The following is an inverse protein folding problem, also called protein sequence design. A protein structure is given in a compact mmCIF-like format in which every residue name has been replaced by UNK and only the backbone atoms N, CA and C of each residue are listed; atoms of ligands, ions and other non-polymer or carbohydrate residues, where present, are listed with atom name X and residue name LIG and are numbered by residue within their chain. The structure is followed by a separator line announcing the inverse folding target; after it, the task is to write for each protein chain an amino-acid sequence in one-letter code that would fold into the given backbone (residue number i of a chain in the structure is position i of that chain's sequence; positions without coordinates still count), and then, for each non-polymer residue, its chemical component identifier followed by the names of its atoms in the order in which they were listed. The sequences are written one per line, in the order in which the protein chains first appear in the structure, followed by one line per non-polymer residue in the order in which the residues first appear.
data_IF_195809968417
#
_entry.id   IF_195809968417
#
_cell.length_a   1.000
_cell.length_b   1.000
_cell.length_c   1.000
_cell.angle_alpha   90.00
_cell.angle_beta   90.00
_cell.angle_gamma   90.00
#
_symmetry.space_group_name_H-M   'P 1'
#
loop_
_entity.id
_entity.type
_entity.pdbx_description
1 polymer ?
#
# COMPACT_ATOMS: atom_id res chain seq x y z
N UNK A 1 7.50 -8.43 3.60
CA UNK A 1 6.48 -7.78 3.60
C UNK A 1 4.93 -7.76 2.61
N UNK A 2 5.12 -7.41 1.24
CA UNK A 2 4.21 -7.41 0.46
C UNK A 2 3.45 -8.88 0.36
N UNK A 3 4.55 -9.89 0.68
CA UNK A 3 3.42 -11.56 0.29
C UNK A 3 2.53 -11.86 1.87
N UNK A 4 3.33 -11.57 2.76
CA UNK A 4 3.17 -11.96 4.09
C UNK A 4 1.76 -10.88 4.75
N UNK A 5 1.72 -9.65 4.42
CA UNK A 5 0.61 -8.86 4.89
C UNK A 5 0.18 -7.77 4.06
N UNK A 6 0.79 -7.44 3.00
CA UNK A 6 -0.34 -6.47 1.73
C UNK A 6 -1.17 -7.10 1.21
N UNK A 7 -0.65 -8.66 0.32
CA UNK A 7 -1.45 -9.14 -0.88
C UNK A 7 -2.31 -9.90 0.09
N UNK A 8 -2.16 -10.56 1.31
CA UNK A 8 -3.40 -11.26 1.81
C UNK A 8 -4.33 -10.39 2.81
N UNK A 9 -4.19 -9.29 2.63
CA UNK A 9 -5.29 -8.08 3.03
C UNK A 9 -5.93 -7.28 2.14
N UNK A 10 -5.42 -6.90 0.72
CA UNK A 10 -6.14 -6.49 -0.25
C UNK A 10 -6.92 -7.69 -0.78
N UNK A 11 -6.26 -8.96 -0.33
CA UNK A 11 -7.52 -9.89 -1.29
C UNK A 11 -8.81 -9.85 -0.41
N UNK A 12 -8.59 -9.80 1.11
CA UNK A 12 -9.86 -9.98 1.70
C UNK A 12 -10.53 -8.71 1.94
N UNK A 13 -9.76 -7.17 1.50
CA UNK A 13 -10.87 -6.21 1.82
C UNK A 13 -10.93 -4.90 0.91
N UNK A 14 -10.09 -5.03 -0.51
CA UNK A 14 -10.35 -4.72 -1.74
C UNK A 14 -9.99 -5.81 -2.80
N UNK A 15 -10.41 -6.90 -3.23
CA UNK A 15 -10.18 -7.46 -4.17
C UNK A 15 -10.10 -7.05 -5.21
N UNK A 16 -9.96 -6.56 -6.14
CA UNK A 16 -10.22 -4.94 -7.20
C UNK A 16 -8.18 -5.33 -7.00
N UNK A 17 -7.95 -4.98 -6.22
CA UNK A 17 -6.29 -4.75 -6.14
C UNK A 17 -5.32 -5.89 -6.20
N UNK A 18 -5.74 -6.98 -5.90
CA UNK A 18 -5.20 -8.28 -5.39
C UNK A 18 -4.32 -8.66 -6.96
N UNK A 19 -4.58 -7.79 -7.98
CA UNK A 19 -3.26 -8.33 -9.39
C UNK A 19 -2.43 -7.37 -9.31
N UNK A 20 -2.32 -6.26 -8.37
CA UNK A 20 -1.55 -5.67 -8.13
C UNK A 20 -0.05 -6.68 -7.69
N UNK A 21 1.10 -6.84 -8.26
CA UNK A 21 2.14 -7.56 -7.47
C UNK A 21 2.95 -7.31 -6.84
N UNK A 22 3.14 -5.92 -6.52
CA UNK A 22 4.12 -4.74 -5.92
C UNK A 22 3.47 -4.04 -4.83
N UNK A 23 2.27 -3.57 -4.26
CA UNK A 23 1.08 -2.69 -3.68
C UNK A 23 2.36 -1.82 -2.57
N UNK A 24 3.41 -2.20 -2.07
CA UNK A 24 4.44 -1.66 -1.46
C UNK A 24 5.66 -1.32 -1.95
N UNK A 25 5.37 -1.04 -3.26
CA UNK A 25 6.94 -0.64 -4.30
C UNK A 25 7.22 0.61 -4.04
N UNK A 26 8.29 0.79 -3.40
CA UNK A 26 8.88 2.24 -3.57
C UNK A 26 9.16 2.78 -4.83
N UNK A 27 9.24 2.60 -5.83
CA UNK A 27 9.44 2.70 -7.38
C UNK A 27 8.24 2.70 -7.71
N UNK A 28 7.58 3.95 -7.52
CA UNK A 28 6.21 4.26 -8.41
C UNK A 28 6.50 5.83 -9.15
N UNK A 29 5.74 5.73 -10.17
CA UNK A 29 5.28 7.35 -10.72
C UNK A 29 3.64 7.66 -10.82
N UNK A 30 3.56 9.11 -10.35
CA UNK A 30 1.93 9.33 -10.47
C UNK A 30 2.32 10.51 -11.16
N UNK A 31 0.92 11.26 -11.39
CA UNK A 31 0.76 12.74 -12.48
C UNK A 31 0.92 13.44 -11.13
N UNK A 32 1.54 14.69 -10.80
CA UNK A 32 1.39 16.02 -9.92
C UNK A 32 0.28 15.96 -9.57
N UNK A 33 -0.88 16.15 -10.21
CA UNK A 33 -2.39 16.15 -9.81
C UNK A 33 -2.82 15.52 -9.12
N UNK A 34 -2.88 14.41 -9.24
CA UNK A 34 -3.16 13.09 -8.67
C UNK A 34 -2.16 12.98 -7.02
N UNK A 35 -1.02 13.10 -7.27
CA UNK A 35 -0.67 12.94 -5.75
C UNK A 35 -0.54 14.31 -4.79
N UNK A 36 -1.05 15.63 -5.56
CA UNK A 36 -1.56 16.67 -4.71
C UNK A 36 -2.70 16.78 -4.32
N UNK A 37 -4.01 15.80 -5.08
CA UNK A 37 -4.92 15.59 -4.43
C UNK A 37 -5.29 14.11 -3.28
N UNK A 38 -4.55 13.49 -3.11
CA UNK A 38 -4.48 12.52 -2.03
C UNK A 38 -3.51 12.92 -0.75
N UNK A 39 -4.21 12.19 0.50
CA UNK A 39 -4.03 12.40 1.74
C UNK A 39 -2.67 11.21 1.73
N UNK A 40 -1.58 12.33 2.40
CA UNK A 40 -0.41 11.03 2.40
C UNK A 40 -0.41 10.03 3.77
N UNK A 41 -0.86 8.80 3.93
CA UNK A 41 -0.57 8.19 5.03
C UNK A 41 1.33 8.09 5.53
N UNK A 42 1.12 8.14 7.23
CA UNK A 42 2.57 8.27 7.72
C UNK A 42 3.32 6.84 7.83
N UNK A 43 4.88 7.03 7.36
CA UNK A 43 5.90 6.38 7.87
C UNK A 43 5.64 5.06 6.47
N UNK A 44 5.46 3.69 7.08
CA UNK A 44 5.23 2.79 5.78
C UNK A 44 3.88 2.68 4.99
N UNK A 45 2.91 3.28 6.03
CA UNK A 45 1.41 3.14 5.46
C UNK A 45 1.49 4.02 3.98
N UNK A 46 2.50 5.04 3.73
CA UNK A 46 2.17 5.53 2.31
C UNK A 46 2.02 4.84 1.09
N UNK A 47 2.99 4.05 0.85
CA UNK A 47 2.40 3.07 -0.56
C UNK A 47 0.62 2.59 -0.81
N UNK A 48 0.55 1.71 0.29
CA UNK A 48 -0.78 1.59 0.18
C UNK A 48 -1.98 2.44 0.38
N UNK A 49 -1.36 3.49 1.01
CA UNK A 49 -2.53 4.88 1.25
C UNK A 49 -2.97 5.24 -0.10
N UNK A 50 -2.03 5.78 -0.64
CA UNK A 50 -1.83 6.08 -2.48
C UNK A 50 -2.37 5.25 -3.12
N UNK A 51 -1.84 3.85 -3.04
CA UNK A 51 -2.64 2.62 -4.30
C UNK A 51 -4.62 2.33 -3.80
N UNK A 52 -4.78 2.41 -2.32
CA UNK A 52 -6.09 2.37 -1.97
C UNK A 52 -6.75 3.32 -2.81
N UNK A 53 -6.64 5.15 -1.88
CA UNK A 53 -7.00 6.09 -2.37
C UNK A 53 -7.03 6.38 -3.99
N UNK A 54 -5.88 5.99 -4.40
CA UNK A 54 -6.18 5.94 -5.99
C UNK A 54 -6.94 5.28 -7.07
N UNK A 55 -7.74 4.36 -6.19
CA UNK A 55 -8.27 2.79 -6.52
C UNK A 55 -10.08 3.69 -6.66
N UNK A 56 -10.04 3.95 -5.30
CA UNK A 56 -11.16 4.66 -4.81
C UNK A 56 -11.62 5.52 -5.21
N UNK A 57 -10.76 6.25 -6.07
CA UNK A 57 -11.25 7.31 -6.79
C UNK A 57 -11.33 7.38 -8.23
N UNK A 58 -10.35 6.76 -8.46
CA UNK A 58 -10.13 6.47 -10.34
C UNK A 58 -10.62 5.34 -10.73
N UNK A 59 -10.73 4.22 -10.32
CA UNK A 59 -10.74 3.23 -10.47
C UNK A 59 -8.98 2.66 -11.19
N UNK A 60 -9.49 1.44 -11.44
CA UNK A 60 -8.24 0.59 -12.18
C UNK A 60 -7.53 0.96 -13.21
N UNK A 61 -8.63 1.39 -13.82
CA UNK A 61 -8.02 2.03 -15.24
C UNK A 61 -7.01 3.15 -15.11
N UNK A 62 -7.08 3.49 -14.13
CA UNK A 62 -5.76 4.68 -13.63
C UNK A 62 -4.69 4.27 -13.49
N UNK A 63 -4.36 3.13 -12.95
CA UNK A 63 -3.55 2.25 -12.24
C UNK A 63 -2.83 1.22 -13.25
N UNK A 64 -1.59 1.36 -13.22
CA UNK A 64 -0.81 0.41 -13.99
C UNK A 64 0.49 -0.11 -13.54
N UNK A 65 1.11 -1.06 -13.94
CA UNK A 65 2.54 -1.82 -13.46
C UNK A 65 3.12 -2.31 -14.34
N UNK A 66 4.44 -1.91 -13.99
CA UNK A 66 5.44 -2.13 -15.03
C UNK A 66 6.66 -3.13 -14.79
N UNK A 67 6.96 -4.24 -15.25
CA UNK A 67 8.13 -5.12 -14.88
C UNK A 67 9.46 -4.40 -14.99
N UNK A 68 10.57 -4.18 -13.63
CA UNK A 68 11.11 -3.59 -13.57
C UNK A 68 12.45 -4.91 -13.96
N UNK A 69 12.34 -5.78 -14.04
CA UNK A 69 13.18 -6.64 -13.41
C UNK A 69 13.62 -7.32 -12.19
N UNK A 70 15.18 -7.68 -11.80
CA UNK A 70 15.25 -8.08 -10.40
C UNK A 70 15.81 -6.54 -9.57
N UNK A 71 14.61 -6.77 -8.60
CA UNK A 71 15.14 -5.78 -7.27
C UNK A 71 15.73 -6.07 -6.20
N UNK A 72 17.28 -5.92 -5.67
CA UNK A 72 17.47 -6.80 -4.78
C UNK A 72 17.04 -5.32 -3.29
N UNK A 73 16.60 -6.07 -2.34
CA UNK A 73 16.28 -5.15 -1.05
C UNK A 73 17.09 -5.28 -0.40
N UNK A 74 17.49 -4.56 0.76
CA UNK A 74 18.36 -5.34 2.16
C UNK A 74 17.21 -5.91 2.98
N UNK A 75 17.46 -7.23 3.38
CA UNK A 75 16.68 -7.49 3.81
C UNK A 75 17.01 -7.04 5.47
N UNK A 76 15.68 -6.40 6.20
CA UNK A 76 15.97 -5.78 7.51
C UNK A 76 14.91 -7.15 8.47
N UNK A 77 15.90 -7.10 9.78
CA UNK A 77 15.36 -8.08 11.32
C UNK A 77 14.03 -7.70 10.93
N UNK A 78 13.23 -9.24 11.30
CA UNK A 78 11.90 -9.17 11.76
C UNK A 78 11.31 -8.30 12.71
N UNK A 79 11.92 -8.12 13.41
CA UNK A 79 11.65 -6.81 14.69
C UNK A 79 11.24 -5.73 13.65
N UNK A 80 11.74 -4.91 13.18
CA UNK A 80 11.85 -4.05 12.40
C UNK A 80 10.53 -4.36 10.75
N UNK A 81 10.07 -5.96 11.04
CA UNK A 81 9.11 -5.83 9.81
C UNK A 81 7.60 -5.50 10.30
N UNK A 82 7.85 -6.05 11.89
CA UNK A 82 6.45 -5.97 12.71
C UNK A 82 6.30 -4.32 12.80
N UNK A 83 6.85 -4.07 13.04
CA UNK A 83 7.03 -2.01 13.05
C UNK A 83 5.90 -1.50 11.78
N UNK A 84 6.72 -1.63 10.75
CA UNK A 84 6.05 -1.92 9.65
C UNK A 84 4.85 -2.09 8.90
N UNK A 85 4.56 -3.54 9.60
CA UNK A 85 3.64 -4.30 9.23
C UNK A 85 2.37 -3.73 9.68
N UNK A 86 2.06 -3.18 11.50
CA UNK A 86 1.32 -2.60 12.26
C UNK A 86 0.75 -0.92 11.18
N UNK A 87 1.67 -0.34 10.76
CA UNK A 87 1.49 1.03 10.17
C UNK A 87 0.73 0.34 8.37
N UNK A 88 1.39 -0.59 7.92
CA UNK A 88 0.24 -0.77 6.21
C UNK A 88 -0.70 -1.05 6.85
N UNK A 89 -1.13 -2.28 7.85
CA UNK A 89 -1.95 -3.13 8.52
C UNK A 89 -3.31 -1.46 8.92
N UNK A 90 -3.07 -0.87 9.75
CA UNK A 90 -3.64 0.58 10.01
C UNK A 90 -4.35 1.65 8.90
N UNK A 91 -3.26 1.33 8.38
CA UNK A 91 -3.74 2.38 6.75
C UNK A 91 -4.73 1.90 6.33
N UNK A 92 -4.54 0.59 5.76
CA UNK A 92 -5.34 -0.31 4.79
C UNK A 92 -7.08 -0.15 5.66
N UNK A 93 -6.98 -0.55 7.14
CA UNK A 93 -8.32 -0.72 8.03
C UNK A 93 -8.83 0.46 7.77
N UNK A 94 -7.92 1.85 8.04
CA UNK A 94 -8.69 3.09 7.72
C UNK A 94 -9.31 3.56 6.26
N UNK A 95 -8.35 2.95 5.23
CA UNK A 95 -9.09 3.22 4.09
C UNK A 95 -10.57 2.01 3.60
N UNK A 96 -10.64 1.31 4.47
CA UNK A 96 -11.11 0.19 4.69
C UNK A 96 -12.82 0.86 5.46
N UNK A 97 -12.33 1.95 5.91
CA UNK A 97 -13.70 2.25 7.16
C UNK A 97 -13.50 1.37 8.66
N UNK A 98 -12.60 0.55 8.27
CA UNK A 98 -12.49 -0.25 9.86
C UNK A 98 -11.61 0.30 10.90
N UNK A 99 -12.31 0.49 12.02
CA UNK A 99 -11.48 1.08 12.81
C UNK A 99 -10.27 0.64 13.68
N UNK A 100 -9.03 1.21 14.17
CA UNK A 100 -7.98 0.80 14.65
C UNK A 100 -7.92 1.36 16.11
N UNK A 101 -8.19 0.20 16.79
CA UNK A 101 -7.78 0.69 18.15
C UNK A 101 -6.19 1.35 18.29
N UNK A 102 -5.61 2.47 18.44
CA UNK A 102 -4.24 2.43 18.71
C UNK A 102 -4.16 3.12 17.80
N UNK A 103 -4.71 4.60 17.19
CA UNK A 103 -3.38 5.34 16.68
C UNK A 103 -2.91 6.00 17.72
N UNK A 104 -1.83 5.93 18.93
CA UNK A 104 -1.11 6.69 19.70
C UNK A 104 0.27 6.33 19.72
#
# INVERSE_FOLDING_TARGET
MTELVARPLLAALRPELGHVLQPLGGEYAASRELLMSLPFAPGYGVEIGLLVDTYDRLGLDAIAQVNLGVRAHRNRPLAELGAMSRQVIATLLSRCGIPTLGSG
#
